data_IF_168932866857
#
_entry.id   IF_168932866857
#
_cell.length_a   1.000
_cell.length_b   1.000
_cell.length_c   1.000
_cell.angle_alpha   90.00
_cell.angle_beta   90.00
_cell.angle_gamma   90.00
#
_symmetry.space_group_name_H-M   'P 1'
#
loop_
_entity.id
_entity.type
_entity.pdbx_description
1 polymer ?
#
# COMPACT_ATOMS: atom_id res chain seq x y z
N UNK A 1 -11.07 4.39 10.74
CA UNK A 1 -12.03 3.06 10.40
C UNK A 1 -11.27 2.13 9.46
N UNK A 2 -10.89 0.69 9.89
CA UNK A 2 -9.45 0.21 9.24
C UNK A 2 -10.35 -0.67 7.95
N UNK A 3 -9.50 -0.20 6.87
CA UNK A 3 -9.71 -1.10 5.68
C UNK A 3 -9.80 -2.45 5.72
N UNK A 4 -11.12 -2.79 5.70
CA UNK A 4 -11.45 -4.34 5.75
C UNK A 4 -10.81 -5.52 4.62
N UNK A 5 -10.04 -6.50 4.67
CA UNK A 5 -9.22 -6.87 3.63
C UNK A 5 -10.68 -7.70 2.69
N UNK A 6 -11.69 -7.33 3.27
CA UNK A 6 -12.60 -7.52 1.71
C UNK A 6 -12.95 -7.03 0.37
N UNK A 7 -12.33 -5.38 0.60
CA UNK A 7 -12.33 -4.36 -0.43
C UNK A 7 -11.08 -4.64 -1.24
N UNK A 8 -9.81 -5.45 -0.96
CA UNK A 8 -8.81 -5.85 -1.55
C UNK A 8 -9.23 -6.74 -2.49
N UNK A 9 -10.47 -7.64 -2.49
CA UNK A 9 -10.55 -8.68 -3.64
C UNK A 9 -11.66 -8.26 -4.30
N UNK A 10 -11.66 -6.84 -4.81
CA UNK A 10 -12.89 -6.28 -5.83
C UNK A 10 -11.97 -5.22 -6.65
N UNK A 11 -10.79 -4.70 -6.22
CA UNK A 11 -10.12 -3.34 -6.56
C UNK A 11 -8.80 -3.33 -6.09
N UNK A 12 -7.66 -2.60 -6.72
CA UNK A 12 -6.63 -2.19 -6.53
C UNK A 12 -6.69 -1.19 -5.04
N UNK A 13 -5.99 -1.45 -3.97
CA UNK A 13 -5.79 -1.10 -3.24
C UNK A 13 -4.86 -0.18 -2.70
N UNK A 14 -4.63 1.21 -2.31
CA UNK A 14 -3.62 1.75 -2.18
C UNK A 14 -3.17 2.62 -0.77
N UNK A 15 -2.08 2.54 -0.06
CA UNK A 15 -2.08 2.65 1.32
C UNK A 15 -1.14 3.70 1.51
N UNK A 16 -1.02 4.44 2.38
CA UNK A 16 0.07 5.66 2.47
C UNK A 16 0.24 5.78 3.73
N UNK A 17 1.71 5.05 4.11
CA UNK A 17 2.11 5.11 5.51
C UNK A 17 3.14 6.38 5.77
N UNK A 18 2.80 7.13 6.16
CA UNK A 18 3.64 8.62 6.28
C UNK A 18 4.44 8.07 7.46
N UNK A 19 4.32 7.29 8.25
CA UNK A 19 5.35 7.51 9.56
C UNK A 19 6.32 6.65 8.90
N UNK A 20 6.83 6.06 7.89
CA UNK A 20 7.86 5.37 7.63
C UNK A 20 8.25 6.08 5.70
N UNK A 21 7.72 6.48 5.44
CA UNK A 21 7.50 7.86 4.76
C UNK A 21 7.80 6.47 2.93
N UNK A 22 6.69 5.44 3.40
CA UNK A 22 6.19 4.70 2.23
C UNK A 22 4.73 4.30 1.85
N UNK A 23 4.72 4.03 0.74
CA UNK A 23 3.21 3.79 0.37
C UNK A 23 2.76 2.03 -0.05
N UNK A 24 1.91 1.36 0.36
CA UNK A 24 1.57 0.34 -0.70
C UNK A 24 0.26 0.19 -1.70
N UNK A 25 0.74 -0.85 -2.12
CA UNK A 25 -0.23 -1.13 -3.28
C UNK A 25 -0.40 -2.35 -3.03
N UNK A 26 -1.84 -3.01 -3.42
CA UNK A 26 -2.04 -4.02 -3.37
C UNK A 26 -2.54 -3.87 -5.03
N UNK A 27 -2.30 -5.23 -5.56
CA UNK A 27 -2.87 -5.62 -6.65
C UNK A 27 -3.54 -6.80 -6.45
N UNK A 28 -4.98 -6.37 -7.22
CA UNK A 28 -6.20 -7.85 -6.92
C UNK A 28 -5.69 -8.31 -7.81
N UNK A 29 -5.55 -8.03 -8.90
CA UNK A 29 -5.25 -9.48 -10.24
C UNK A 29 -4.54 -10.49 -10.06
N UNK A 30 -3.04 -9.88 -9.01
CA UNK A 30 -1.79 -10.94 -8.90
C UNK A 30 -2.55 -11.13 -7.42
N UNK A 31 -2.97 -10.46 -6.58
CA UNK A 31 -2.85 -10.84 -5.10
C UNK A 31 -1.79 -10.21 -4.60
N UNK A 32 -0.68 -9.90 -5.04
CA UNK A 32 0.49 -9.34 -5.23
C UNK A 32 0.36 -8.00 -3.94
N UNK A 33 1.40 -7.71 -3.17
CA UNK A 33 1.26 -6.27 -2.45
C UNK A 33 2.79 -5.97 -2.89
N UNK A 34 2.53 -4.55 -2.97
CA UNK A 34 3.93 -3.82 -3.61
C UNK A 34 4.17 -2.61 -2.38
N UNK A 35 5.43 -2.58 -1.90
CA UNK A 35 5.59 -1.26 -1.34
C UNK A 35 6.41 -0.44 -2.20
N UNK A 36 6.32 1.05 -1.98
CA UNK A 36 7.24 1.95 -2.44
C UNK A 36 7.58 3.08 -1.80
N UNK A 37 8.53 3.83 -1.19
CA UNK A 37 9.23 4.56 -0.82
C UNK A 37 8.90 6.13 -1.22
N UNK A 38 8.85 6.75 -0.46
CA UNK A 38 8.61 7.96 -1.03
C UNK A 38 10.31 8.37 -1.39
N UNK A 39 10.60 8.89 -2.72
CA UNK A 39 11.57 9.12 -3.85
C UNK A 39 12.03 8.06 -4.60
N UNK A 40 11.81 6.93 -3.98
CA UNK A 40 12.37 5.33 -4.14
C UNK A 40 11.37 5.37 -5.90
N UNK A 41 12.40 4.99 -7.02
CA UNK A 41 11.84 4.62 -8.41
C UNK A 41 11.58 3.20 -8.36
N UNK A 42 11.60 2.42 -7.10
CA UNK A 42 11.13 1.26 -7.14
C UNK A 42 10.16 0.64 -6.64
N UNK A 43 9.43 0.08 -6.92
CA UNK A 43 8.19 -0.61 -5.51
C UNK A 43 9.05 -2.10 -5.71
N UNK A 44 9.00 -2.69 -4.24
CA UNK A 44 9.39 -3.60 -4.46
C UNK A 44 7.93 -5.01 -3.50
N UNK A 45 8.04 -6.13 -4.20
CA UNK A 45 7.21 -6.99 -3.91
C UNK A 45 7.08 -7.25 -2.05
N UNK A 46 6.50 -7.06 -1.53
CA UNK A 46 6.00 -8.03 -0.07
C UNK A 46 5.25 -8.77 0.25
N UNK A 47 5.77 -10.04 0.88
CA UNK A 47 4.88 -10.86 1.47
C UNK A 47 3.96 -10.41 2.37
N UNK A 48 2.40 -11.55 2.38
CA UNK A 48 1.66 -10.79 2.90
C UNK A 48 1.73 -11.01 4.53
N UNK A 49 2.86 -11.37 5.24
CA UNK A 49 3.19 -11.87 6.20
C UNK A 49 4.17 -10.60 6.85
N UNK A 50 4.61 -9.82 6.19
CA UNK A 50 5.17 -8.62 6.41
C UNK A 50 4.36 -7.67 7.34
N UNK A 51 5.49 -7.26 8.24
CA UNK A 51 4.97 -6.29 9.98
C UNK A 51 4.43 -5.59 8.96
N UNK A 52 5.42 -4.65 8.17
CA UNK A 52 5.18 -3.44 7.67
C UNK A 52 3.60 -3.04 7.17
N UNK A 53 3.08 -4.16 6.41
CA UNK A 53 2.26 -4.17 6.04
C UNK A 53 1.06 -4.60 6.60
N UNK A 54 1.40 -4.87 7.82
CA UNK A 54 -0.08 -4.90 8.95
C UNK A 54 -0.38 -4.07 9.48
N UNK A 55 1.09 -3.31 9.39
CA UNK A 55 1.41 -2.13 10.71
C UNK A 55 0.84 -0.77 9.75
N UNK A 56 0.87 -0.95 8.42
CA UNK A 56 0.26 0.51 7.31
C UNK A 56 -1.59 -0.17 7.13
N UNK A 57 -1.72 -1.37 6.95
CA UNK A 57 -3.01 -1.78 7.28
C UNK A 57 -3.77 -0.71 8.48
N UNK A 58 -3.11 -1.30 9.71
CA UNK A 58 -3.58 -0.84 11.17
C UNK A 58 -3.72 0.55 11.42
N UNK A 59 -2.53 1.37 10.64
CA UNK A 59 -2.28 2.71 11.08
C UNK A 59 -2.50 3.55 10.12
N UNK A 60 -2.21 3.11 8.55
CA UNK A 60 -2.03 3.57 6.95
C UNK A 60 -3.11 4.39 6.32
N UNK A 61 -3.12 5.37 5.59
CA UNK A 61 -4.25 5.98 5.35
C UNK A 61 -4.79 5.30 4.16
N UNK A 62 -5.73 4.89 3.53
CA UNK A 62 -6.27 4.26 2.47
C UNK A 62 -6.17 5.80 1.51
N UNK A 63 -5.36 5.83 0.35
CA UNK A 63 -5.22 6.64 -0.61
C UNK A 63 -5.70 6.27 -2.26
N UNK A 64 -6.18 7.26 -3.00
CA UNK A 64 -6.16 6.99 -4.08
C UNK A 64 -5.16 6.32 -4.72
N UNK A 65 -5.66 5.80 -6.07
CA UNK A 65 -4.34 5.60 -7.32
C UNK A 65 -3.68 6.58 -7.72
N UNK A 66 -4.58 7.77 -7.86
CA UNK A 66 -4.08 8.90 -7.96
C UNK A 66 -2.93 9.65 -7.14
N UNK A 67 -3.33 9.45 -6.31
CA UNK A 67 -2.14 10.02 -4.58
C UNK A 67 -0.87 9.19 -5.05
N UNK A 68 -1.22 7.80 -5.31
CA UNK A 68 0.36 6.88 -4.75
C UNK A 68 1.00 6.79 -6.67
N UNK A 69 0.14 7.78 -7.36
CA UNK A 69 0.68 7.45 -8.63
C UNK A 69 1.42 8.88 -8.77
N UNK A 70 1.30 10.09 -8.06
CA UNK A 70 1.72 11.78 -7.87
C UNK A 70 3.17 10.89 -7.15
N UNK A 71 2.60 10.30 -5.85
CA UNK A 71 4.47 10.39 -5.31
C UNK A 71 4.43 11.18 -4.16
N UNK A 72 4.81 11.01 -3.07
CA UNK A 72 5.42 11.93 -2.17
C UNK A 72 6.92 12.17 -2.22
N UNK A 73 6.68 13.28 -2.27
CA UNK A 73 8.42 13.81 -2.19
C UNK A 73 9.07 14.00 -1.17
#
# INVERSE_FOLDING_TARGET
>A
MGLSKADFRDRDVYVDYPFEDVMFRFDSKTGGFFQKFYGAAHEAAVPHDNRLLTEAILQGEEIDAAAYHAGKK
#
